data_IF_460739472959
#
_entry.id   IF_460739472959
#
_cell.length_a   1.000
_cell.length_b   1.000
_cell.length_c   1.000
_cell.angle_alpha   90.00
_cell.angle_beta   90.00
_cell.angle_gamma   90.00
#
_symmetry.space_group_name_H-M   'P 1'
#
loop_
_entity.id
_entity.type
_entity.pdbx_description
1 polymer ?
#
# COMPACT_ATOMS: atom_id res chain seq x y z
N UNK A 1 -35.43 -16.29 -43.94
CA UNK A 1 -33.83 -16.35 -44.20
C UNK A 1 -33.18 -16.20 -42.46
N UNK A 2 -32.55 -16.79 -41.90
CA UNK A 2 -32.05 -16.78 -41.04
C UNK A 2 -31.32 -16.04 -41.00
N UNK A 3 -30.55 -14.97 -39.92
CA UNK A 3 -29.59 -13.84 -40.28
C UNK A 3 -28.41 -14.65 -39.51
N UNK A 4 -27.63 -15.53 -39.88
CA UNK A 4 -26.59 -15.87 -39.02
C UNK A 4 -25.29 -14.92 -38.78
N UNK A 5 -25.86 -13.88 -37.87
CA UNK A 5 -24.93 -13.23 -37.07
C UNK A 5 -23.72 -14.13 -36.46
N UNK A 6 -22.48 -14.02 -37.66
CA UNK A 6 -22.04 -15.28 -37.12
C UNK A 6 -20.87 -14.12 -35.69
N UNK A 7 -21.10 -14.87 -34.73
CA UNK A 7 -20.03 -14.73 -33.39
C UNK A 7 -18.65 -14.10 -34.12
N UNK A 8 -18.51 -12.68 -34.01
CA UNK A 8 -17.77 -11.97 -34.37
C UNK A 8 -15.95 -12.75 -33.56
N UNK A 9 -14.73 -13.17 -34.24
CA UNK A 9 -13.88 -14.27 -33.63
C UNK A 9 -13.62 -13.16 -32.56
N UNK A 10 -12.86 -13.42 -31.70
CA UNK A 10 -12.37 -12.87 -30.31
C UNK A 10 -11.31 -11.83 -30.28
N UNK A 11 -11.05 -11.18 -30.33
CA UNK A 11 -10.25 -10.10 -30.16
C UNK A 11 -9.18 -10.25 -29.16
N UNK A 12 -7.80 -10.43 -29.41
CA UNK A 12 -6.75 -11.26 -28.17
C UNK A 12 -6.08 -9.50 -27.82
N UNK A 13 -6.46 -9.42 -26.99
CA UNK A 13 -5.88 -8.21 -25.86
C UNK A 13 -4.38 -8.49 -25.72
N UNK A 14 -3.33 -7.48 -25.82
CA UNK A 14 -2.09 -7.34 -26.19
C UNK A 14 -1.44 -6.26 -25.22
N UNK A 15 -0.76 -6.30 -24.03
CA UNK A 15 -0.81 -4.93 -23.14
C UNK A 15 0.29 -4.56 -23.84
N UNK A 16 0.40 -3.17 -24.23
CA UNK A 16 2.10 -2.96 -23.92
C UNK A 16 2.68 -2.92 -23.32
N UNK A 17 2.79 -3.34 -21.93
CA UNK A 17 3.32 -3.71 -20.57
C UNK A 17 3.45 -5.12 -20.88
N UNK A 18 4.35 -5.86 -21.10
CA UNK A 18 4.53 -7.15 -21.47
C UNK A 18 4.23 -7.62 -20.02
N UNK A 19 4.58 -7.20 -18.95
CA UNK A 19 4.09 -7.52 -17.77
C UNK A 19 3.29 -7.39 -16.91
N UNK A 20 2.22 -6.78 -17.54
CA UNK A 20 0.47 -6.55 -16.93
C UNK A 20 0.16 -8.07 -16.43
N UNK A 21 0.19 -7.67 -15.23
CA UNK A 21 -0.28 -8.79 -14.70
C UNK A 21 -1.23 -8.49 -13.20
N UNK A 22 -2.17 -9.12 -12.35
CA UNK A 22 -2.92 -8.26 -11.39
C UNK A 22 -2.13 -9.66 -10.24
N UNK A 23 -1.70 -8.74 -9.05
CA UNK A 23 -0.59 -9.23 -8.42
C UNK A 23 -1.53 -9.71 -6.94
N UNK A 24 -2.96 -9.36 -7.25
CA UNK A 24 -3.53 -8.98 -5.65
C UNK A 24 -3.37 -7.58 -5.23
N UNK A 25 -2.68 -6.89 -6.04
CA UNK A 25 -2.73 -5.17 -5.54
C UNK A 25 -2.82 -3.86 -6.47
N UNK A 26 -2.73 -2.99 -6.25
CA UNK A 26 -3.73 -1.71 -7.50
C UNK A 26 -4.60 -2.53 -8.07
N UNK A 27 -5.71 -2.71 -7.60
CA UNK A 27 -6.82 -3.26 -8.23
C UNK A 27 -7.17 -2.44 -9.37
N UNK A 28 -7.81 -1.17 -9.27
CA UNK A 28 -7.89 -0.13 -10.06
C UNK A 28 -6.93 0.00 -11.27
N UNK A 29 -6.03 0.46 -10.68
CA UNK A 29 -4.73 1.09 -11.25
C UNK A 29 -4.27 -0.50 -12.72
N UNK A 30 -4.69 -1.58 -12.25
CA UNK A 30 -4.38 -3.04 -12.85
C UNK A 30 -5.50 -2.80 -13.98
N UNK A 31 -6.71 -2.72 -13.34
CA UNK A 31 -8.66 -2.64 -14.29
C UNK A 31 -7.93 -1.61 -15.16
N UNK A 32 -7.69 -0.42 -14.79
CA UNK A 32 -7.38 0.91 -15.74
C UNK A 32 -6.43 0.55 -17.01
N UNK A 33 -5.38 -0.24 -16.78
CA UNK A 33 -4.30 -0.28 -17.52
C UNK A 33 -4.82 -1.53 -18.92
N UNK A 34 -5.33 -2.46 -17.82
CA UNK A 34 -6.12 -3.91 -18.83
C UNK A 34 -7.17 -2.89 -19.97
N UNK A 35 -8.20 -1.82 -19.49
CA UNK A 35 -8.83 -1.61 -20.11
C UNK A 35 -8.68 -0.45 -21.34
N UNK A 36 -7.07 0.08 -21.19
CA UNK A 36 -6.61 0.62 -22.02
C UNK A 36 -5.89 -0.38 -23.25
N UNK A 37 -5.57 -1.20 -22.77
CA UNK A 37 -4.87 -2.71 -23.87
C UNK A 37 -5.77 -2.84 -24.52
N UNK A 38 -7.25 -3.09 -24.14
CA UNK A 38 -8.30 -4.35 -24.64
C UNK A 38 -8.59 -2.83 -25.80
N UNK A 39 -8.99 -1.71 -25.54
CA UNK A 39 -9.74 -0.73 -26.54
C UNK A 39 -8.23 -0.22 -27.47
N UNK A 40 -7.19 -0.26 -27.11
CA UNK A 40 -6.36 -0.08 -28.31
C UNK A 40 -5.92 -1.47 -29.09
N UNK A 41 -6.91 -2.44 -28.54
CA UNK A 41 -6.79 -3.56 -29.48
C UNK A 41 -7.95 -3.91 -30.35
N UNK A 42 -8.56 -3.30 -29.72
CA UNK A 42 -10.14 -3.20 -30.44
C UNK A 42 -11.21 -4.09 -30.03
N UNK A 43 -10.95 -4.71 -28.78
CA UNK A 43 -11.72 -5.85 -27.83
C UNK A 43 -12.72 -5.54 -27.16
N UNK A 44 -13.86 -6.09 -27.59
CA UNK A 44 -15.25 -5.62 -26.62
C UNK A 44 -14.98 -6.23 -24.87
N UNK A 45 -15.99 -5.92 -24.55
CA UNK A 45 -16.27 -6.12 -23.53
C UNK A 45 -16.62 -7.44 -22.75
N UNK A 46 -17.50 -8.58 -23.65
CA UNK A 46 -17.18 -9.76 -23.61
C UNK A 46 -15.73 -10.27 -23.90
N UNK A 47 -15.38 -9.84 -24.94
CA UNK A 47 -13.43 -10.40 -25.04
C UNK A 47 -13.09 -10.13 -23.76
N UNK A 48 -13.36 -8.68 -23.25
CA UNK A 48 -12.20 -8.46 -21.78
C UNK A 48 -12.56 -9.52 -20.22
N UNK A 49 -13.90 -9.25 -20.16
CA UNK A 49 -14.36 -10.74 -19.23
C UNK A 49 -13.73 -11.95 -19.99
N UNK A 50 -13.49 -12.30 -20.56
CA UNK A 50 -13.10 -13.90 -21.04
C UNK A 50 -11.90 -14.19 -20.45
N UNK A 51 -10.68 -12.67 -21.20
CA UNK A 51 -9.76 -13.10 -21.22
C UNK A 51 -8.90 -12.49 -19.71
N UNK A 52 -9.81 -11.80 -19.00
CA UNK A 52 -9.00 -11.25 -17.70
C UNK A 52 -7.94 -12.37 -16.58
N UNK A 53 -8.26 -13.57 -16.84
CA UNK A 53 -8.01 -14.99 -16.36
C UNK A 53 -6.42 -14.60 -16.76
N UNK A 54 -5.94 -14.85 -17.85
CA UNK A 54 -4.59 -14.69 -18.33
C UNK A 54 -3.65 -13.49 -17.89
N UNK A 55 -4.69 -12.49 -17.42
CA UNK A 55 -3.74 -11.30 -16.80
C UNK A 55 -3.58 -11.81 -15.27
N UNK A 56 -3.61 -12.62 -14.43
CA UNK A 56 -3.72 -13.19 -13.10
C UNK A 56 -2.38 -13.40 -13.01
N UNK A 57 -2.18 -12.83 -12.33
CA UNK A 57 -0.21 -12.97 -11.63
C UNK A 57 -0.41 -14.87 -11.20
N UNK A 58 -1.19 -14.74 -10.25
CA UNK A 58 -0.80 -16.16 -9.63
C UNK A 58 -2.76 -17.07 -9.57
N UNK A 59 -2.18 -18.06 -9.17
CA UNK A 59 -3.35 -19.23 -9.22
C UNK A 59 -4.32 -18.89 -7.82
N UNK A 60 -3.64 -18.53 -7.03
CA UNK A 60 -4.89 -18.48 -5.83
C UNK A 60 -5.39 -16.95 -6.04
N UNK A 61 -5.03 -16.18 -6.56
CA UNK A 61 -5.63 -15.18 -7.06
C UNK A 61 -7.04 -15.35 -8.33
N UNK A 62 -6.69 -15.71 -8.96
CA UNK A 62 -7.82 -16.71 -10.43
C UNK A 62 -8.22 -17.42 -9.25
N UNK A 63 -8.13 -18.24 -8.91
CA UNK A 63 -8.87 -18.49 -7.75
C UNK A 63 -10.39 -18.12 -7.40
N UNK A 64 -9.99 -16.58 -6.82
CA UNK A 64 -11.06 -15.62 -6.00
C UNK A 64 -11.52 -14.89 -7.02
N UNK A 65 -10.66 -15.02 -8.56
CA UNK A 65 -11.74 -13.89 -9.56
C UNK A 65 -12.69 -15.04 -10.66
N UNK A 66 -12.20 -16.14 -10.43
CA UNK A 66 -13.43 -17.20 -11.03
C UNK A 66 -14.50 -17.50 -10.10
N UNK A 67 -14.64 -17.13 -8.41
CA UNK A 67 -15.95 -16.86 -7.70
C UNK A 67 -16.12 -15.43 -8.42
N UNK A 68 -15.86 -14.43 -8.86
CA UNK A 68 -16.53 -13.50 -8.56
C UNK A 68 -18.11 -12.88 -9.79
N UNK A 69 -19.13 -12.54 -9.35
CA UNK A 69 -20.04 -12.35 -10.41
C UNK A 69 -20.09 -11.52 -11.64
N UNK A 70 -19.69 -11.77 -12.63
CA UNK A 70 -19.44 -11.82 -14.08
C UNK A 70 -18.30 -12.64 -14.45
N UNK A 71 -17.71 -13.53 -14.05
CA UNK A 71 -16.55 -14.13 -14.61
C UNK A 71 -17.31 -14.85 -15.47
N UNK A 72 -18.16 -16.20 -15.31
CA UNK A 72 -18.77 -17.01 -15.87
C UNK A 72 -20.36 -16.71 -15.56
N UNK A 73 -21.42 -16.45 -16.50
CA UNK A 73 -21.06 -16.38 -17.28
C UNK A 73 -20.06 -14.74 -17.83
N UNK A 74 -19.31 -14.45 -18.40
CA UNK A 74 -18.27 -13.17 -18.71
C UNK A 74 -19.50 -12.22 -18.99
N UNK A 75 -19.27 -11.02 -18.31
CA UNK A 75 -19.93 -9.66 -18.12
C UNK A 75 -18.87 -9.05 -17.40
N UNK A 76 -18.21 -7.99 -18.30
CA UNK A 76 -17.60 -7.29 -17.92
C UNK A 76 -17.85 -6.29 -16.59
N UNK A 77 -18.75 -5.46 -16.74
CA UNK A 77 -19.13 -4.45 -15.71
C UNK A 77 -19.79 -4.83 -14.68
N UNK A 78 -19.99 -6.06 -14.79
CA UNK A 78 -20.07 -7.15 -13.30
C UNK A 78 -18.57 -7.29 -12.51
N UNK A 79 -18.14 -7.79 -13.65
CA UNK A 79 -16.82 -8.87 -13.05
C UNK A 79 -15.49 -7.27 -12.35
N UNK A 80 -15.60 -6.86 -13.31
CA UNK A 80 -15.23 -5.07 -12.57
C UNK A 80 -15.43 -4.87 -11.40
N UNK A 81 -17.19 -4.55 -11.59
CA UNK A 81 -17.33 -3.91 -10.27
C UNK A 81 -17.10 -4.78 -8.69
N UNK A 82 -17.35 -6.49 -8.98
CA UNK A 82 -16.72 -6.89 -8.07
C UNK A 82 -15.47 -7.70 -7.44
N UNK A 83 -14.49 -7.16 -9.02
CA UNK A 83 -13.13 -6.73 -8.50
C UNK A 83 -12.55 -5.77 -7.84
N UNK A 84 -13.28 -4.75 -7.77
CA UNK A 84 -13.58 -3.62 -6.79
C UNK A 84 -13.81 -3.72 -5.53
N UNK A 85 -14.91 -4.34 -5.33
CA UNK A 85 -16.01 -4.46 -4.32
C UNK A 85 -14.55 -5.74 -3.70
N UNK A 86 -14.13 -6.68 -4.04
CA UNK A 86 -13.29 -7.45 -3.59
C UNK A 86 -11.74 -6.86 -2.78
N UNK A 87 -11.11 -6.60 -3.71
CA UNK A 87 -10.11 -5.83 -3.75
C UNK A 87 -9.64 -4.32 -3.45
N UNK A 88 -10.71 -3.45 -4.23
CA UNK A 88 -10.97 -2.17 -4.10
C UNK A 88 -10.41 -1.15 -2.77
N UNK A 89 -10.85 -2.53 -1.48
CA UNK A 89 -10.77 -1.39 -0.29
C UNK A 89 -9.26 -1.84 0.83
N UNK A 90 -8.66 -2.76 0.08
CA UNK A 90 -7.57 -3.53 0.47
C UNK A 90 -6.40 -2.53 -0.06
N UNK A 91 -6.67 -1.91 -1.26
CA UNK A 91 -5.53 -1.63 -2.48
C UNK A 91 -5.42 -0.44 -3.06
N UNK A 92 -6.19 0.68 -2.07
CA UNK A 92 -5.79 1.99 -2.64
C UNK A 92 -5.35 2.65 -1.55
N UNK A 93 -4.56 2.02 -0.66
CA UNK A 93 -3.22 2.33 0.16
C UNK A 93 -2.12 2.78 -0.44
N UNK A 94 -1.72 4.32 -0.76
CA UNK A 94 -0.89 4.36 -0.95
C UNK A 94 0.67 4.07 -0.79
N UNK A 95 0.39 4.18 1.12
CA UNK A 95 1.22 3.62 2.18
C UNK A 95 0.45 2.96 2.84
N UNK A 96 0.56 2.24 3.86
CA UNK A 96 0.48 1.40 4.74
C UNK A 96 1.34 1.29 6.16
N UNK A 97 1.13 1.13 6.99
CA UNK A 97 1.66 0.92 8.38
C UNK A 97 3.13 -0.28 8.50
N UNK A 98 2.80 -1.26 7.59
CA UNK A 98 4.21 -1.66 7.05
C UNK A 98 4.76 -1.10 6.45
N UNK A 99 5.34 -0.35 5.77
CA UNK A 99 5.86 0.65 4.96
C UNK A 99 6.38 1.64 6.46
N UNK A 100 6.03 2.08 7.32
CA UNK A 100 7.08 2.66 8.18
C UNK A 100 7.46 1.52 8.94
N UNK A 101 7.34 0.12 9.34
CA UNK A 101 7.59 -0.82 10.19
C UNK A 101 9.09 -1.21 9.55
N UNK A 102 8.65 -1.45 7.85
CA UNK A 102 10.12 -1.49 7.02
C UNK A 102 10.91 -0.55 6.75
N UNK A 103 10.67 0.73 7.21
CA UNK A 103 11.32 1.86 6.97
C UNK A 103 12.32 1.93 8.30
N UNK A 104 11.92 1.55 9.56
CA UNK A 104 12.18 1.52 10.89
C UNK A 104 13.31 0.51 11.07
N UNK A 105 13.29 -0.59 10.56
CA UNK A 105 14.11 -1.88 10.21
C UNK A 105 14.98 -1.91 9.07
N UNK A 106 14.89 -0.97 8.31
CA UNK A 106 16.13 -0.05 7.14
C UNK A 106 16.90 0.53 8.10
N UNK A 107 16.44 1.90 9.04
CA UNK A 107 17.05 2.37 9.45
C UNK A 107 18.18 1.61 10.61
N UNK A 108 17.30 0.73 11.22
CA UNK A 108 18.05 -0.29 12.27
C UNK A 108 19.19 -1.01 11.87
N UNK A 109 18.92 -1.42 10.44
CA UNK A 109 19.75 -2.33 10.06
C UNK A 109 21.57 -1.68 9.71
N UNK A 110 21.11 -0.42 9.13
CA UNK A 110 22.07 0.72 9.32
C UNK A 110 22.92 1.57 10.08
N UNK A 111 22.15 0.85 11.56
CA UNK A 111 23.07 1.22 12.74
C UNK A 111 21.61 1.96 13.73
N UNK A 112 20.93 2.60 12.92
CA UNK A 112 19.72 3.65 13.15
C UNK A 112 20.38 4.64 12.83
N UNK A 113 19.43 6.06 12.36
CA UNK A 113 19.71 7.60 12.88
C UNK A 113 20.29 8.25 13.63
N UNK A 114 21.95 8.66 13.04
CA UNK A 114 23.20 8.95 13.58
C UNK A 114 23.68 10.12 13.54
N UNK A 115 23.52 10.84 13.04
CA UNK A 115 23.48 12.14 12.12
C UNK A 115 22.26 12.98 11.34
N UNK A 116 23.05 14.61 11.58
CA UNK A 116 21.87 15.61 10.95
C UNK A 116 21.30 14.93 9.50
N UNK A 117 22.54 14.45 8.92
CA UNK A 117 22.28 14.29 6.90
C UNK A 117 21.24 12.89 7.36
N UNK A 118 21.43 12.09 8.28
CA UNK A 118 20.78 10.80 8.31
C UNK A 118 18.94 11.24 8.69
N UNK A 119 18.93 11.95 9.44
CA UNK A 119 17.99 12.42 9.98
C UNK A 119 17.17 12.97 9.13
N UNK A 120 17.81 13.95 8.40
CA UNK A 120 17.14 14.49 7.17
C UNK A 120 16.32 13.79 6.33
N UNK A 121 17.48 12.73 5.58
CA UNK A 121 17.04 11.91 4.72
C UNK A 121 15.93 10.77 5.41
N UNK A 122 15.87 9.98 6.50
CA UNK A 122 14.88 9.42 6.73
C UNK A 122 13.48 10.53 6.93
N UNK A 123 13.47 11.57 7.51
CA UNK A 123 12.24 12.60 7.05
C UNK A 123 11.69 12.55 5.78
N UNK A 124 12.62 12.59 4.55
CA UNK A 124 11.93 12.59 3.50
C UNK A 124 10.99 11.87 3.06
N UNK A 125 11.28 10.19 3.65
CA UNK A 125 10.58 8.92 3.91
C UNK A 125 9.67 9.12 4.23
N UNK A 126 9.58 9.23 5.77
CA UNK A 126 8.75 8.94 6.71
C UNK A 126 7.67 9.98 7.04
N UNK A 127 7.87 10.87 6.33
CA UNK A 127 6.96 12.48 6.81
C UNK A 127 5.67 12.12 5.58
N UNK A 128 5.73 11.95 4.36
CA UNK A 128 5.32 11.46 3.17
C UNK A 128 3.92 10.19 3.81
N UNK A 129 4.94 8.89 4.42
CA UNK A 129 4.19 8.07 4.82
C UNK A 129 2.96 8.35 6.06
N UNK A 130 3.57 8.82 7.17
CA UNK A 130 2.98 9.32 8.04
C UNK A 130 1.81 10.41 7.64
N UNK A 131 2.07 10.98 6.87
CA UNK A 131 0.85 12.15 6.78
C UNK A 131 0.39 11.67 6.02
N UNK A 132 -0.01 10.55 4.86
CA UNK A 132 -0.82 9.84 3.79
C UNK A 132 -1.67 8.96 4.65
N UNK A 133 -0.90 8.08 5.91
CA UNK A 133 -1.83 7.16 7.10
C UNK A 133 -2.44 8.54 7.80
N UNK A 134 -2.70 9.25 8.08
CA UNK A 134 -3.34 10.18 8.98
C UNK A 134 -4.51 10.82 7.84
N UNK A 135 -4.00 10.90 6.72
CA UNK A 135 -5.25 11.39 6.12
C UNK A 135 -6.20 10.79 5.28
N UNK A 136 -5.85 9.33 5.40
CA UNK A 136 -6.71 8.11 5.02
C UNK A 136 -7.53 7.00 6.17
N UNK A 137 -7.32 7.66 7.65
CA UNK A 137 -7.50 7.19 8.66
C UNK A 137 -6.98 5.52 8.63
N UNK A 138 -5.24 5.53 8.34
CA UNK A 138 -4.87 4.41 8.72
C UNK A 138 -4.59 3.76 9.69
N UNK A 139 -4.42 5.19 10.45
CA UNK A 139 -3.67 5.54 12.12
C UNK A 139 -4.66 6.35 12.32
N UNK A 140 -5.48 6.24 13.61
CA UNK A 140 -5.89 7.11 13.62
C UNK A 140 -5.25 8.79 14.68
N UNK A 141 -3.71 8.41 15.31
CA UNK A 141 -3.35 9.55 15.48
C UNK A 141 -1.73 8.99 15.29
N UNK A 142 -0.55 10.33 15.51
CA UNK A 142 0.46 10.08 15.53
C UNK A 142 1.06 9.19 16.72
N UNK A 143 0.57 9.06 17.83
CA UNK A 143 0.72 8.25 18.75
C UNK A 143 1.32 7.19 18.54
N UNK A 144 0.69 6.45 17.75
CA UNK A 144 0.53 5.27 17.66
C UNK A 144 2.05 4.39 16.83
N UNK A 145 2.39 5.53 16.14
CA UNK A 145 3.85 5.87 15.31
C UNK A 145 4.82 5.81 16.25
N UNK A 146 4.68 6.56 17.40
CA UNK A 146 5.48 6.97 17.69
C UNK A 146 7.01 6.00 18.31
N UNK A 147 6.34 4.93 18.57
CA UNK A 147 7.10 3.80 19.21
C UNK A 147 8.21 3.73 18.18
N UNK A 148 7.52 3.53 16.72
CA UNK A 148 8.57 3.41 15.53
C UNK A 148 9.56 4.25 15.52
N UNK A 149 8.84 5.96 15.38
CA UNK A 149 9.69 6.71 15.07
C UNK A 149 10.71 7.09 16.26
N UNK A 150 10.56 6.48 17.72
CA UNK A 150 11.93 6.87 18.84
C UNK A 150 12.95 5.47 18.19
N UNK A 151 12.60 4.40 17.62
CA UNK A 151 13.35 3.48 17.50
C UNK A 151 13.80 3.33 16.36
N UNK A 152 13.59 4.64 15.39
CA UNK A 152 14.52 4.53 13.94
C UNK A 152 15.80 5.10 14.45
N UNK A 153 16.00 5.58 15.53
CA UNK A 153 17.38 6.39 16.03
C UNK A 153 17.92 5.44 16.61
N UNK A 154 19.59 5.36 16.21
CA UNK A 154 20.74 4.91 16.76
C UNK A 154 20.17 4.83 18.42
N UNK A 155 20.96 3.99 19.34
CA UNK A 155 21.18 3.53 20.69
C UNK A 155 21.31 4.75 21.34
N UNK A 156 22.88 5.34 20.85
CA UNK A 156 23.40 6.24 21.55
C UNK A 156 22.29 8.04 21.28
N UNK A 157 21.75 7.70 19.88
CA UNK A 157 20.80 9.17 19.87
C UNK A 157 19.40 9.10 20.65
N UNK A 158 19.16 7.53 20.80
CA UNK A 158 18.14 7.39 21.81
C UNK A 158 18.21 7.46 22.93
N UNK A 159 19.64 7.59 23.58
CA UNK A 159 20.25 7.72 25.33
C UNK A 159 20.11 9.69 25.09
N UNK A 160 20.67 10.39 24.17
CA UNK A 160 20.83 11.65 24.25
C UNK A 160 18.95 12.26 23.89
N UNK A 161 18.19 11.56 23.40
CA UNK A 161 16.57 11.87 23.67
C UNK A 161 16.54 12.16 24.81
N UNK A 162 17.02 10.93 25.40
CA UNK A 162 16.16 10.77 27.34
C UNK A 162 16.46 11.63 27.93
N UNK A 163 18.29 11.84 27.74
CA UNK A 163 18.26 12.91 28.45
C UNK A 163 17.82 14.47 28.22
N UNK A 164 17.86 14.82 26.69
CA UNK A 164 16.85 15.81 26.84
C UNK A 164 15.35 16.28 27.43
N UNK A 165 14.99 15.02 27.46
CA UNK A 165 13.73 15.22 27.82
C UNK A 165 13.58 15.16 29.38
N UNK A 166 14.51 14.36 30.53
CA UNK A 166 15.22 14.33 31.87
C UNK A 166 15.29 15.94 31.92
N UNK A 167 16.31 17.17 31.12
CA UNK A 167 16.51 18.27 31.14
C UNK A 167 15.41 19.10 31.10
N UNK A 168 14.43 18.97 30.44
CA UNK A 168 12.87 19.61 30.46
C UNK A 168 12.29 19.24 30.73
N UNK A 169 12.52 18.16 31.98
CA UNK A 169 10.99 17.86 32.65
C UNK A 169 10.11 16.96 31.87
N UNK A 170 10.04 16.55 31.21
CA UNK A 170 8.87 16.24 30.12
C UNK A 170 8.99 14.59 29.86
N UNK A 171 9.80 13.91 30.57
CA UNK A 171 9.78 13.07 30.65
C UNK A 171 8.72 12.21 31.59
N UNK A 172 8.14 11.27 30.89
CA UNK A 172 7.26 10.60 31.82
C UNK A 172 7.72 9.07 32.27
N UNK A 173 7.80 8.96 33.63
CA UNK A 173 7.61 7.38 34.20
C UNK A 173 6.17 6.67 34.33
N UNK A 174 6.22 5.36 34.60
CA UNK A 174 4.92 4.50 35.25
C UNK A 174 5.43 4.51 36.61
N UNK A 175 4.28 4.00 37.23
CA UNK A 175 4.26 3.52 38.78
C UNK A 175 5.62 2.84 39.30
N UNK A 176 5.62 1.82 37.84
CA UNK A 176 6.90 1.07 38.15
C UNK A 176 8.15 1.64 38.26
N UNK A 177 8.52 2.80 37.61
CA UNK A 177 9.68 4.14 37.68
C UNK A 177 9.93 3.61 36.30
N UNK A 178 9.58 2.90 35.20
CA UNK A 178 10.04 2.83 33.97
C UNK A 178 9.71 3.72 33.05
N UNK A 179 10.64 4.03 32.26
CA UNK A 179 10.66 5.24 31.23
C UNK A 179 8.97 5.20 30.15
N UNK A 180 8.01 5.85 30.53
CA UNK A 180 7.15 6.06 29.15
C UNK A 180 7.76 6.82 28.19
N UNK A 181 7.40 6.67 26.86
CA UNK A 181 7.45 7.87 25.67
C UNK A 181 6.69 8.95 25.87
N UNK A 182 6.81 10.39 25.93
CA UNK A 182 6.06 11.03 25.90
C UNK A 182 4.92 11.53 24.61
N UNK A 183 4.31 12.62 24.59
CA UNK A 183 3.57 12.49 23.36
C UNK A 183 4.65 12.53 22.19
N UNK A 184 3.90 12.96 20.98
CA UNK A 184 4.68 12.26 19.48
C UNK A 184 5.64 13.94 19.09
N UNK A 185 5.16 14.78 19.89
CA UNK A 185 5.13 16.53 19.22
C UNK A 185 6.57 16.22 20.29
N UNK A 186 6.42 16.01 21.90
CA UNK A 186 7.07 16.32 22.80
C UNK A 186 8.77 15.75 22.39
N UNK A 187 8.67 13.90 21.71
CA UNK A 187 9.65 13.31 21.46
C UNK A 187 10.38 14.12 19.76
N UNK A 188 9.65 14.52 19.28
CA UNK A 188 10.21 15.44 17.85
C UNK A 188 10.78 16.60 18.24
N UNK A 189 10.75 16.88 19.46
CA UNK A 189 11.23 18.59 19.91
C UNK A 189 12.47 18.03 20.47
N UNK A 190 12.70 17.02 21.11
CA UNK A 190 13.89 16.43 21.54
C UNK A 190 15.10 15.85 20.64
N UNK A 191 14.62 15.39 19.24
CA UNK A 191 15.38 14.76 18.55
C UNK A 191 16.45 16.34 17.92
#
# INVERSE_FOLDING_TARGET
MADNEGEAAMVKIKPQNKALAFNGSNVERFLSQYQLAARLDGASEKDMAQQLGFFIAKDELLDVVETLEGYEPPDWPKLKASMIAYWGNVDTAKFTSRDLESLVEEWKSKGGISSVVDYQEFRKTWEPIQSYLLAKAHIDSVEEIRKWYYQSFSTGVQERIRDQLIRDKTMITTLDKRFKLPTFEVLKNAV
#
